data_IF_395832604407
#
_entry.id   IF_395832604407
#
_cell.length_a   1.000
_cell.length_b   1.000
_cell.length_c   1.000
_cell.angle_alpha   90.00
_cell.angle_beta   90.00
_cell.angle_gamma   90.00
#
_symmetry.space_group_name_H-M   'P 1'
#
loop_
_entity.id
_entity.type
_entity.pdbx_description
1 polymer ?
2 non-polymer ?
3 non-polymer ?
4 water ?
#
# COMPACT_ATOMS: atom_id res chain seq x y z
N UNK A 2 -22.42 -2.48 3.11
CA UNK A 2 -23.07 -3.00 4.33
C UNK A 2 -22.09 -3.69 5.29
N UNK A 3 -21.17 -4.49 4.73
CA UNK A 3 -20.07 -5.21 5.40
C UNK A 3 -19.94 -6.56 4.69
N UNK A 4 -19.90 -6.49 3.36
CA UNK A 4 -20.25 -7.64 2.54
C UNK A 4 -19.09 -8.59 2.30
N UNK A 5 -19.44 -9.86 2.08
CA UNK A 5 -18.47 -10.92 1.83
C UNK A 5 -17.39 -11.07 2.89
N UNK A 6 -17.79 -11.08 4.15
CA UNK A 6 -16.81 -11.21 5.24
C UNK A 6 -16.01 -12.50 5.18
N UNK A 7 -16.66 -13.63 4.87
CA UNK A 7 -15.97 -14.95 4.79
C UNK A 7 -14.85 -14.94 3.76
N UNK A 8 -15.19 -14.42 2.58
CA UNK A 8 -14.21 -14.22 1.51
C UNK A 8 -12.98 -13.49 2.00
N UNK A 9 -13.19 -12.29 2.57
CA UNK A 9 -12.07 -11.46 2.98
C UNK A 9 -11.25 -12.07 4.13
N UNK A 10 -11.93 -12.73 5.05
CA UNK A 10 -11.23 -13.41 6.14
C UNK A 10 -10.37 -14.53 5.59
N UNK A 11 -10.93 -15.35 4.70
CA UNK A 11 -10.09 -16.37 4.07
C UNK A 11 -8.91 -15.77 3.29
N UNK A 12 -9.16 -14.70 2.55
CA UNK A 12 -8.12 -14.07 1.74
C UNK A 12 -6.90 -13.65 2.57
N UNK A 13 -7.14 -13.06 3.74
CA UNK A 13 -6.04 -12.66 4.64
C UNK A 13 -5.19 -13.84 5.05
N UNK A 14 -5.84 -14.95 5.37
CA UNK A 14 -5.14 -16.18 5.71
C UNK A 14 -4.32 -16.66 4.52
N UNK A 15 -4.93 -16.61 3.34
CA UNK A 15 -4.22 -17.05 2.13
C UNK A 15 -3.02 -16.16 1.76
N UNK A 16 -3.21 -14.85 1.74
CA UNK A 16 -2.14 -13.94 1.32
C UNK A 16 -0.91 -13.99 2.23
N UNK A 17 -1.14 -14.24 3.52
CA UNK A 17 -0.06 -14.44 4.49
C UNK A 17 0.43 -15.91 4.55
N UNK A 18 -0.19 -16.77 3.75
CA UNK A 18 0.07 -18.20 3.74
C UNK A 18 0.01 -18.89 5.10
N UNK A 19 -1.03 -18.58 5.87
CA UNK A 19 -1.25 -19.28 7.14
C UNK A 19 -1.91 -20.63 6.87
N UNK A 20 -2.43 -20.82 5.66
CA UNK A 20 -3.05 -22.10 5.30
C UNK A 20 -2.00 -23.19 5.13
N UNK A 21 -0.91 -22.93 4.40
CA UNK A 21 0.05 -23.99 4.06
C UNK A 21 1.44 -23.81 4.67
N UNK A 47 11.46 -13.13 5.65
CA UNK A 47 10.63 -13.16 4.43
C UNK A 47 9.80 -14.45 4.30
N UNK A 48 8.45 -14.33 4.27
CA UNK A 48 7.51 -15.47 4.17
C UNK A 48 7.87 -16.71 3.32
N UNK A 49 8.76 -16.60 2.34
CA UNK A 49 9.15 -17.73 1.45
C UNK A 49 8.23 -17.86 0.23
N UNK A 50 6.95 -18.15 0.45
CA UNK A 50 5.99 -18.13 -0.66
C UNK A 50 4.85 -17.09 -0.52
N UNK A 51 4.49 -16.65 0.68
CA UNK A 51 3.33 -15.71 0.85
C UNK A 51 3.42 -14.48 -0.04
N UNK A 52 2.26 -13.94 -0.43
CA UNK A 52 2.20 -12.83 -1.38
C UNK A 52 2.28 -11.47 -0.71
N UNK A 53 2.17 -11.47 0.60
CA UNK A 53 2.49 -10.28 1.39
C UNK A 53 3.29 -10.64 2.61
N UNK A 54 4.11 -9.69 3.05
CA UNK A 54 4.94 -9.83 4.23
C UNK A 54 4.36 -9.06 5.42
N UNK A 55 3.24 -8.35 5.22
CA UNK A 55 2.76 -7.46 6.28
C UNK A 55 2.01 -8.09 7.45
N UNK A 56 1.60 -9.35 7.34
CA UNK A 56 0.92 -10.04 8.42
C UNK A 56 -0.55 -9.69 8.52
N UNK A 57 -1.27 -10.41 9.39
CA UNK A 57 -2.72 -10.32 9.50
C UNK A 57 -3.19 -9.03 10.15
N UNK A 58 -2.43 -8.54 11.13
CA UNK A 58 -2.80 -7.32 11.85
C UNK A 58 -2.79 -6.11 10.92
N UNK A 59 -1.76 -6.05 10.08
CA UNK A 59 -1.71 -4.92 9.15
C UNK A 59 -2.70 -5.08 7.96
N UNK A 60 -3.02 -6.32 7.60
CA UNK A 60 -4.04 -6.52 6.57
C UNK A 60 -5.40 -6.14 7.15
N UNK A 61 -5.59 -6.36 8.47
CA UNK A 61 -6.85 -5.96 9.11
C UNK A 61 -6.95 -4.44 9.12
N UNK A 62 -5.83 -3.78 9.37
CA UNK A 62 -5.86 -2.33 9.32
C UNK A 62 -6.23 -1.86 7.92
N UNK A 63 -5.66 -2.54 6.92
CA UNK A 63 -5.90 -2.11 5.53
C UNK A 63 -7.38 -2.26 5.21
N UNK A 64 -7.99 -3.34 5.70
CA UNK A 64 -9.41 -3.58 5.46
C UNK A 64 -10.27 -2.49 6.15
N UNK A 65 -9.93 -2.15 7.40
CA UNK A 65 -10.64 -1.11 8.18
C UNK A 65 -10.63 0.20 7.41
N UNK A 66 -9.44 0.59 6.91
CA UNK A 66 -9.32 1.84 6.15
C UNK A 66 -10.10 1.84 4.82
N UNK A 67 -9.95 0.79 4.04
CA UNK A 67 -10.62 0.71 2.76
C UNK A 67 -12.12 0.70 3.02
N UNK A 68 -12.58 -0.05 4.04
CA UNK A 68 -14.03 -0.14 4.31
C UNK A 68 -14.62 1.20 4.74
N UNK A 69 -13.82 1.98 5.47
CA UNK A 69 -14.28 3.26 6.01
C UNK A 69 -14.43 4.25 4.89
N UNK A 70 -13.44 4.26 4.00
CA UNK A 70 -13.47 5.11 2.81
C UNK A 70 -14.69 4.81 1.94
N UNK A 71 -15.00 3.52 1.76
CA UNK A 71 -16.16 3.12 0.98
C UNK A 71 -17.47 3.53 1.67
N UNK A 72 -17.60 3.30 2.98
CA UNK A 72 -18.85 3.65 3.67
C UNK A 72 -19.03 5.15 3.82
N UNK A 73 -17.93 5.87 4.04
CA UNK A 73 -17.99 7.34 4.20
C UNK A 73 -18.17 8.10 2.89
N UNK A 74 -17.92 7.45 1.75
CA UNK A 74 -17.96 8.14 0.48
C UNK A 74 -16.70 8.93 0.11
N UNK A 75 -15.57 8.59 0.72
CA UNK A 75 -14.31 9.27 0.37
C UNK A 75 -13.98 8.95 -1.08
N UNK A 76 -13.86 9.98 -1.93
CA UNK A 76 -13.53 9.61 -3.30
C UNK A 76 -12.06 9.30 -3.52
N UNK A 77 -11.80 8.46 -4.51
CA UNK A 77 -10.45 8.29 -5.03
C UNK A 77 -10.01 6.86 -5.15
N UNK A 78 -8.83 6.68 -5.73
CA UNK A 78 -8.27 5.38 -5.98
C UNK A 78 -7.47 4.97 -4.77
N UNK A 79 -6.86 3.80 -4.88
CA UNK A 79 -6.02 3.31 -3.79
C UNK A 79 -4.67 3.16 -4.40
N UNK A 80 -3.62 3.36 -3.64
CA UNK A 80 -2.30 3.19 -4.15
C UNK A 80 -1.37 2.62 -3.11
N UNK A 81 -0.52 1.68 -3.50
CA UNK A 81 0.59 1.25 -2.63
C UNK A 81 1.93 1.45 -3.31
N UNK A 82 2.79 2.18 -2.60
CA UNK A 82 4.15 2.41 -3.04
C UNK A 82 5.02 1.46 -2.28
N UNK A 83 5.36 0.39 -2.98
CA UNK A 83 6.13 -0.72 -2.43
C UNK A 83 5.21 -1.92 -2.25
N UNK A 84 5.23 -2.83 -3.24
CA UNK A 84 4.25 -3.92 -3.35
C UNK A 84 4.83 -5.33 -3.23
N UNK A 85 6.14 -5.48 -3.45
CA UNK A 85 6.80 -6.79 -3.40
C UNK A 85 6.01 -7.75 -4.27
N UNK A 86 5.46 -8.81 -3.68
CA UNK A 86 4.76 -9.82 -4.47
C UNK A 86 3.32 -9.42 -4.81
N UNK A 87 2.85 -8.34 -4.21
CA UNK A 87 1.59 -7.73 -4.60
C UNK A 87 0.43 -7.94 -3.67
N UNK A 88 0.69 -8.65 -2.59
CA UNK A 88 -0.33 -9.16 -1.71
C UNK A 88 -1.26 -8.10 -1.12
N UNK A 89 -0.68 -7.02 -0.65
CA UNK A 89 -1.48 -5.94 -0.07
C UNK A 89 -2.37 -5.31 -1.12
N UNK A 90 -1.82 -5.12 -2.32
CA UNK A 90 -2.60 -4.59 -3.41
C UNK A 90 -3.67 -5.55 -3.88
N UNK A 91 -3.34 -6.83 -3.93
CA UNK A 91 -4.37 -7.85 -4.21
C UNK A 91 -5.53 -7.71 -3.21
N UNK A 92 -5.18 -7.55 -1.94
CA UNK A 92 -6.20 -7.41 -0.92
C UNK A 92 -7.08 -6.18 -1.13
N UNK A 93 -6.49 -5.03 -1.43
CA UNK A 93 -7.32 -3.84 -1.67
C UNK A 93 -8.27 -4.10 -2.85
N UNK A 94 -7.75 -4.74 -3.87
CA UNK A 94 -8.60 -5.03 -5.05
C UNK A 94 -9.72 -5.99 -4.63
N UNK A 95 -9.40 -6.89 -3.70
CA UNK A 95 -10.40 -7.88 -3.28
C UNK A 95 -11.49 -7.22 -2.42
N UNK A 96 -11.13 -6.21 -1.63
CA UNK A 96 -12.16 -5.52 -0.86
C UNK A 96 -13.18 -4.84 -1.80
N UNK A 97 -12.68 -4.09 -2.80
CA UNK A 97 -13.55 -3.54 -3.84
C UNK A 97 -14.45 -4.59 -4.47
N UNK A 98 -13.88 -5.74 -4.82
CA UNK A 98 -14.66 -6.86 -5.31
C UNK A 98 -15.71 -7.27 -4.27
N UNK A 99 -15.36 -7.33 -3.00
CA UNK A 99 -16.32 -7.82 -1.98
C UNK A 99 -17.48 -6.84 -1.87
N UNK A 100 -17.20 -5.57 -2.13
CA UNK A 100 -18.22 -4.55 -1.96
C UNK A 100 -18.90 -4.15 -3.27
N UNK A 101 -18.51 -4.79 -4.37
CA UNK A 101 -19.10 -4.46 -5.66
C UNK A 101 -18.76 -3.07 -6.20
N UNK A 102 -17.74 -2.40 -5.65
CA UNK A 102 -17.31 -1.09 -6.16
C UNK A 102 -16.46 -1.30 -7.43
N UNK A 103 -16.98 -0.88 -8.57
CA UNK A 103 -16.31 -1.15 -9.84
C UNK A 103 -15.66 0.10 -10.42
N UNK A 104 -15.78 1.22 -9.71
CA UNK A 104 -15.28 2.49 -10.20
C UNK A 104 -13.85 2.82 -9.79
N UNK A 105 -13.46 2.42 -8.57
CA UNK A 105 -12.14 2.74 -8.06
C UNK A 105 -11.01 1.85 -8.61
N UNK A 106 -9.83 2.43 -8.70
CA UNK A 106 -8.65 1.76 -9.23
C UNK A 106 -7.63 1.53 -8.12
N UNK A 107 -6.89 0.44 -8.24
CA UNK A 107 -5.79 0.11 -7.32
C UNK A 107 -4.52 0.26 -8.12
N UNK A 108 -3.69 1.22 -7.70
CA UNK A 108 -2.41 1.49 -8.32
C UNK A 108 -1.31 0.71 -7.64
N UNK A 109 -0.61 -0.06 -8.45
CA UNK A 109 0.40 -0.96 -7.94
C UNK A 109 1.71 -0.36 -8.36
N UNK A 110 2.35 0.31 -7.41
CA UNK A 110 3.47 1.19 -7.73
C UNK A 110 4.77 0.68 -7.13
N UNK A 111 5.70 0.35 -8.01
CA UNK A 111 6.93 -0.28 -7.57
C UNK A 111 8.00 -0.15 -8.64
N UNK A 112 9.25 -0.42 -8.28
CA UNK A 112 10.30 -0.59 -9.29
C UNK A 112 10.14 -1.92 -10.03
N UNK A 113 9.64 -2.93 -9.32
CA UNK A 113 9.58 -4.32 -9.82
C UNK A 113 11.00 -4.86 -10.07
N UNK A 114 11.97 -4.30 -9.34
CA UNK A 114 13.36 -4.73 -9.35
C UNK A 114 13.93 -4.71 -7.93
N UNK A 115 13.09 -4.45 -6.94
CA UNK A 115 13.56 -4.36 -5.57
C UNK A 115 14.03 -2.97 -5.23
N UNK A 116 14.83 -2.89 -4.17
CA UNK A 116 15.29 -1.63 -3.59
C UNK A 116 16.38 -0.97 -4.42
N UNK A 117 16.43 0.37 -4.44
CA UNK A 117 17.55 1.08 -5.08
C UNK A 117 18.84 1.04 -4.24
N UNK A 118 19.97 1.47 -4.81
CA UNK A 118 21.22 1.68 -4.05
C UNK A 118 21.22 3.01 -3.30
N UNK A 129 25.10 2.01 3.97
CA UNK A 129 23.72 2.35 4.33
C UNK A 129 23.29 3.58 3.50
N UNK A 130 22.00 3.90 3.38
CA UNK A 130 20.92 3.39 4.23
C UNK A 130 20.73 1.88 4.30
N UNK A 131 20.82 1.35 5.54
CA UNK A 131 20.58 -0.07 5.88
C UNK A 131 20.90 -1.16 4.84
N UNK A 132 21.51 -0.80 3.70
CA UNK A 132 22.06 -1.73 2.73
C UNK A 132 21.06 -2.73 2.11
N UNK A 133 19.86 -2.25 1.81
CA UNK A 133 18.73 -3.12 1.45
C UNK A 133 18.83 -3.84 0.13
N UNK A 134 19.51 -3.23 -0.83
CA UNK A 134 19.66 -3.83 -2.15
C UNK A 134 20.38 -5.19 -2.10
N UNK A 135 21.17 -5.42 -1.05
CA UNK A 135 21.79 -6.74 -0.79
C UNK A 135 20.80 -7.85 -0.96
N UNK A 136 19.61 -7.60 -0.42
CA UNK A 136 18.59 -8.62 -0.26
C UNK A 136 17.60 -8.58 -1.42
N UNK A 137 18.02 -8.03 -2.55
CA UNK A 137 17.09 -7.89 -3.68
C UNK A 137 16.56 -9.22 -4.23
N UNK A 138 16.11 -10.08 -3.33
CA UNK A 138 14.99 -10.98 -3.60
C UNK A 138 13.72 -10.35 -2.95
N UNK A 139 13.86 -9.05 -2.68
CA UNK A 139 12.75 -8.13 -2.62
C UNK A 139 12.38 -7.68 -4.03
N UNK A 140 13.15 -8.17 -5.00
CA UNK A 140 12.92 -7.89 -6.41
C UNK A 140 11.98 -8.87 -7.04
N UNK A 141 10.77 -8.42 -7.33
CA UNK A 141 9.74 -9.24 -7.94
C UNK A 141 9.24 -8.53 -9.19
N UNK A 142 9.46 -9.17 -10.34
CA UNK A 142 9.10 -8.65 -11.65
C UNK A 142 7.60 -8.34 -11.81
N UNK A 143 7.30 -7.41 -12.71
CA UNK A 143 5.92 -7.05 -13.02
C UNK A 143 5.17 -8.29 -13.50
N UNK A 144 5.86 -9.11 -14.28
CA UNK A 144 5.24 -10.29 -14.79
C UNK A 144 4.78 -11.16 -13.63
N UNK A 145 5.64 -11.32 -12.64
CA UNK A 145 5.34 -12.17 -11.48
C UNK A 145 4.17 -11.62 -10.67
N UNK A 146 4.19 -10.33 -10.38
CA UNK A 146 3.07 -9.69 -9.68
C UNK A 146 1.76 -9.82 -10.47
N UNK A 147 1.80 -9.61 -11.78
CA UNK A 147 0.60 -9.73 -12.63
C UNK A 147 0.03 -11.17 -12.47
N UNK A 148 0.90 -12.18 -12.57
CA UNK A 148 0.54 -13.58 -12.43
C UNK A 148 -0.14 -13.80 -11.05
N UNK A 149 0.44 -13.21 -10.00
CA UNK A 149 -0.10 -13.34 -8.66
C UNK A 149 -1.53 -12.82 -8.59
N UNK A 150 -1.80 -11.67 -9.20
CA UNK A 150 -3.17 -11.12 -9.18
C UNK A 150 -4.11 -12.12 -9.88
N UNK A 151 -3.62 -12.74 -10.96
CA UNK A 151 -4.43 -13.60 -11.79
C UNK A 151 -4.74 -14.87 -11.04
N UNK A 152 -3.90 -15.23 -10.09
CA UNK A 152 -4.16 -16.42 -9.28
C UNK A 152 -5.43 -16.26 -8.48
N UNK A 153 -5.77 -15.03 -8.12
CA UNK A 153 -6.94 -14.75 -7.29
C UNK A 153 -8.13 -14.37 -8.15
N UNK A 154 -7.95 -14.43 -9.47
CA UNK A 154 -8.98 -13.97 -10.38
C UNK A 154 -9.22 -12.47 -10.30
N UNK A 155 -8.18 -11.70 -9.97
CA UNK A 155 -8.35 -10.25 -9.82
C UNK A 155 -7.47 -9.40 -10.72
N UNK A 156 -6.97 -9.96 -11.82
CA UNK A 156 -6.14 -9.19 -12.74
C UNK A 156 -7.05 -8.56 -13.79
N UNK A 157 -7.66 -7.44 -13.47
CA UNK A 157 -8.65 -6.84 -14.38
C UNK A 157 -8.47 -5.32 -14.54
N UNK A 158 -9.49 -4.65 -15.05
CA UNK A 158 -9.38 -3.21 -15.44
C UNK A 158 -9.20 -2.29 -14.24
N UNK A 159 -9.52 -2.77 -13.04
CA UNK A 159 -9.42 -1.94 -11.85
C UNK A 159 -8.06 -1.99 -11.17
N UNK A 160 -7.10 -2.66 -11.80
CA UNK A 160 -5.73 -2.72 -11.30
C UNK A 160 -4.79 -2.14 -12.36
N UNK A 161 -3.97 -1.16 -11.96
CA UNK A 161 -2.96 -0.54 -12.84
C UNK A 161 -1.59 -0.54 -12.21
N UNK A 162 -0.60 -0.77 -13.04
CA UNK A 162 0.78 -0.88 -12.55
C UNK A 162 1.55 0.34 -12.97
N UNK A 163 2.36 0.87 -12.05
CA UNK A 163 3.22 2.00 -12.36
C UNK A 163 4.65 1.58 -12.07
N UNK A 164 5.35 1.06 -13.11
CA UNK A 164 6.71 0.52 -12.93
C UNK A 164 7.78 1.60 -13.06
N UNK A 165 8.70 1.66 -12.10
CA UNK A 165 9.82 2.58 -12.16
C UNK A 165 10.26 2.93 -10.77
N UNK A 166 11.39 3.63 -10.67
CA UNK A 166 11.79 4.21 -9.39
C UNK A 166 10.84 5.34 -9.09
N UNK A 167 10.41 5.43 -7.83
CA UNK A 167 9.47 6.49 -7.42
C UNK A 167 9.91 7.91 -7.87
N UNK A 168 11.19 8.19 -7.75
CA UNK A 168 11.69 9.51 -8.13
C UNK A 168 11.46 9.83 -9.63
N UNK A 169 11.41 8.79 -10.45
CA UNK A 169 11.11 8.95 -11.86
C UNK A 169 9.60 8.99 -12.10
N UNK A 170 8.87 8.09 -11.43
CA UNK A 170 7.48 7.83 -11.79
C UNK A 170 6.41 8.68 -11.12
N UNK A 171 6.65 9.11 -9.89
CA UNK A 171 5.59 9.77 -9.11
C UNK A 171 5.38 11.25 -9.41
N UNK A 172 6.45 11.97 -9.81
CA UNK A 172 6.18 13.39 -10.10
C UNK A 172 5.14 13.61 -11.18
N UNK A 173 5.07 12.69 -12.14
CA UNK A 173 4.12 12.78 -13.24
C UNK A 173 3.12 11.63 -13.22
N UNK A 174 2.85 11.06 -12.04
CA UNK A 174 1.99 9.89 -11.98
C UNK A 174 0.61 10.22 -12.59
N UNK A 175 0.05 9.30 -13.37
CA UNK A 175 -1.30 9.53 -13.91
C UNK A 175 -2.43 9.28 -12.91
N UNK A 176 -2.12 9.47 -11.64
CA UNK A 176 -3.10 9.34 -10.54
C UNK A 176 -3.72 10.71 -10.28
N UNK A 177 -5.04 10.79 -10.20
CA UNK A 177 -5.71 12.08 -9.98
C UNK A 177 -6.08 12.30 -8.53
N UNK A 178 -6.70 11.30 -7.92
CA UNK A 178 -6.99 11.35 -6.50
C UNK A 178 -6.95 9.99 -5.82
N UNK A 179 -6.71 10.03 -4.53
CA UNK A 179 -6.51 8.84 -3.75
C UNK A 179 -7.39 8.97 -2.53
N UNK A 180 -8.01 7.84 -2.17
CA UNK A 180 -8.70 7.74 -0.90
C UNK A 180 -7.84 7.00 0.11
N UNK A 181 -6.95 6.15 -0.38
CA UNK A 181 -6.03 5.43 0.50
C UNK A 181 -4.63 5.43 -0.11
N UNK A 182 -3.63 5.73 0.70
CA UNK A 182 -2.25 5.79 0.24
C UNK A 182 -1.45 4.96 1.20
N UNK A 183 -0.94 3.82 0.71
CA UNK A 183 -0.16 2.90 1.55
C UNK A 183 1.31 2.98 1.17
N UNK A 184 2.16 3.29 2.15
CA UNK A 184 3.61 3.43 1.94
C UNK A 184 4.31 2.24 2.54
N UNK A 185 5.00 1.50 1.70
CA UNK A 185 5.72 0.34 2.17
C UNK A 185 7.01 0.23 1.39
N UNK A 186 7.64 1.38 1.20
CA UNK A 186 9.05 1.44 0.86
C UNK A 186 9.74 1.76 2.17
N UNK A 187 10.78 1.01 2.50
CA UNK A 187 11.42 1.18 3.80
C UNK A 187 12.29 2.43 3.89
N UNK A 188 12.89 2.85 2.79
CA UNK A 188 13.91 3.88 2.82
C UNK A 188 13.30 5.24 3.07
N UNK A 189 14.14 6.13 3.59
CA UNK A 189 13.81 7.54 3.69
C UNK A 189 13.36 8.12 2.37
N UNK A 190 14.20 7.94 1.35
CA UNK A 190 13.90 8.52 0.03
C UNK A 190 12.59 8.01 -0.59
N UNK A 191 12.35 6.71 -0.45
CA UNK A 191 11.14 6.07 -0.98
C UNK A 191 9.91 6.67 -0.31
N UNK A 192 9.98 6.75 1.02
CA UNK A 192 8.90 7.29 1.82
C UNK A 192 8.67 8.76 1.49
N UNK A 193 9.74 9.55 1.46
CA UNK A 193 9.60 10.98 1.11
C UNK A 193 9.04 11.21 -0.31
N UNK A 194 9.59 10.51 -1.29
CA UNK A 194 9.14 10.67 -2.69
C UNK A 194 7.67 10.32 -2.85
N UNK A 195 7.22 9.30 -2.12
CA UNK A 195 5.83 8.92 -2.16
C UNK A 195 4.95 9.99 -1.50
N UNK A 196 5.35 10.46 -0.33
CA UNK A 196 4.56 11.47 0.38
C UNK A 196 4.51 12.75 -0.40
N UNK A 197 5.69 13.26 -0.80
CA UNK A 197 5.74 14.53 -1.54
C UNK A 197 4.84 14.54 -2.78
N UNK A 198 4.84 13.43 -3.53
CA UNK A 198 4.10 13.38 -4.77
C UNK A 198 2.64 12.93 -4.65
N UNK A 199 2.30 12.09 -3.66
CA UNK A 199 0.97 11.51 -3.63
C UNK A 199 0.08 12.02 -2.50
N UNK A 200 0.66 12.45 -1.39
CA UNK A 200 -0.17 12.99 -0.33
C UNK A 200 -1.08 14.12 -0.79
N UNK A 201 -0.58 15.03 -1.64
CA UNK A 201 -1.45 16.11 -2.10
C UNK A 201 -2.70 15.60 -2.86
N UNK A 202 -2.63 14.40 -3.44
CA UNK A 202 -3.77 13.82 -4.17
C UNK A 202 -4.75 13.11 -3.25
N UNK A 203 -4.37 12.94 -1.99
CA UNK A 203 -5.20 12.27 -1.02
C UNK A 203 -6.38 13.13 -0.62
N UNK A 204 -7.57 12.61 -0.86
CA UNK A 204 -8.81 13.29 -0.48
C UNK A 204 -8.90 13.52 1.03
N UNK A 205 -9.66 14.55 1.43
CA UNK A 205 -9.99 14.65 2.85
C UNK A 205 -10.83 13.46 3.31
N UNK A 206 -10.52 12.99 4.50
CA UNK A 206 -11.11 11.78 5.02
C UNK A 206 -10.42 10.53 4.51
N UNK A 207 -9.37 10.69 3.70
CA UNK A 207 -8.59 9.58 3.16
C UNK A 207 -7.52 9.17 4.16
N UNK A 208 -6.87 8.03 3.92
CA UNK A 208 -5.91 7.47 4.86
C UNK A 208 -4.51 7.41 4.30
N UNK A 209 -3.57 7.78 5.14
CA UNK A 209 -2.17 7.45 4.91
C UNK A 209 -1.78 6.35 5.87
N UNK A 210 -1.27 5.26 5.29
CA UNK A 210 -0.80 4.11 6.03
C UNK A 210 0.72 4.00 5.87
N UNK A 211 1.42 3.94 6.98
CA UNK A 211 2.89 3.87 6.97
C UNK A 211 3.28 2.48 7.50
N UNK A 212 3.74 1.59 6.62
CA UNK A 212 3.84 0.22 7.03
C UNK A 212 4.95 0.01 8.07
N UNK A 213 6.01 0.83 7.99
CA UNK A 213 7.17 0.69 8.86
C UNK A 213 7.50 1.99 9.57
N UNK A 214 6.48 2.61 10.13
CA UNK A 214 6.66 3.87 10.83
C UNK A 214 7.75 3.84 11.90
N UNK A 215 8.10 2.67 12.42
CA UNK A 215 9.01 2.64 13.58
C UNK A 215 10.41 2.33 13.16
N UNK A 216 10.55 2.14 11.86
CA UNK A 216 11.83 2.07 11.22
C UNK A 216 12.36 3.49 11.20
N UNK A 217 13.54 3.75 11.81
CA UNK A 217 14.15 5.06 11.57
C UNK A 217 14.56 5.03 10.11
N UNK A 218 14.43 6.14 9.42
CA UNK A 218 14.52 6.24 7.94
C UNK A 218 13.10 6.52 7.54
N UNK A 219 12.20 5.53 7.67
CA UNK A 219 10.82 5.76 7.25
C UNK A 219 10.26 6.85 8.14
N UNK A 220 10.53 6.72 9.43
CA UNK A 220 9.95 7.58 10.49
C UNK A 220 10.42 9.04 10.36
N UNK A 221 11.70 9.19 10.11
CA UNK A 221 12.31 10.48 9.83
C UNK A 221 11.70 11.17 8.61
N UNK A 222 11.39 10.43 7.55
CA UNK A 222 10.72 11.04 6.42
C UNK A 222 9.32 11.53 6.80
N UNK A 223 8.59 10.72 7.54
CA UNK A 223 7.20 11.02 7.87
C UNK A 223 7.12 12.25 8.76
N UNK A 224 7.93 12.27 9.82
CA UNK A 224 8.01 13.45 10.65
C UNK A 224 8.55 14.65 9.84
N UNK A 225 9.59 14.45 9.04
CA UNK A 225 10.16 15.56 8.28
C UNK A 225 9.13 16.10 7.30
N UNK A 226 8.42 15.21 6.63
CA UNK A 226 7.37 15.64 5.72
C UNK A 226 6.22 16.33 6.47
N UNK A 227 5.77 15.75 7.57
CA UNK A 227 4.67 16.34 8.34
C UNK A 227 5.00 17.76 8.85
N UNK A 228 6.24 17.97 9.24
CA UNK A 228 6.68 19.26 9.79
C UNK A 228 6.66 20.36 8.75
N UNK A 229 7.10 20.06 7.53
CA UNK A 229 7.12 21.04 6.45
C UNK A 229 5.72 21.57 6.15
N UNK A 230 4.78 20.67 5.90
CA UNK A 230 3.43 21.07 5.48
C UNK A 230 2.48 21.38 6.64
N UNK A 231 2.97 21.25 7.87
CA UNK A 231 2.14 21.50 9.04
C UNK A 231 0.94 20.58 9.14
N UNK A 232 1.20 19.29 8.97
CA UNK A 232 0.20 18.24 9.17
C UNK A 232 0.20 17.79 10.63
N UNK A 233 -0.97 17.86 11.25
CA UNK A 233 -1.09 17.60 12.69
C UNK A 233 -2.09 16.48 13.00
N UNK A 234 -2.69 15.86 11.98
CA UNK A 234 -3.64 14.78 12.22
C UNK A 234 -2.91 13.67 13.00
N UNK A 235 -3.53 13.13 14.06
CA UNK A 235 -2.66 12.31 14.91
C UNK A 235 -2.35 10.96 14.31
N UNK A 236 -1.15 10.47 14.60
CA UNK A 236 -0.72 9.16 14.16
C UNK A 236 -1.25 8.11 15.12
N UNK A 237 -1.94 7.12 14.57
CA UNK A 237 -2.47 5.96 15.30
C UNK A 237 -1.54 4.79 15.03
N UNK A 238 -1.14 4.11 16.10
CA UNK A 238 -0.40 2.88 15.97
C UNK A 238 -1.29 1.80 15.37
N UNK A 239 -0.66 0.85 14.67
CA UNK A 239 -1.40 -0.31 14.22
C UNK A 239 -0.98 -1.48 15.11
N UNK A 240 0.32 -1.78 15.14
CA UNK A 240 0.80 -3.00 15.76
C UNK A 240 2.24 -2.87 16.28
N UNK A 241 2.68 -1.64 16.57
CA UNK A 241 4.04 -1.38 17.03
C UNK A 241 5.05 -1.38 15.90
N UNK A 242 4.57 -1.54 14.67
CA UNK A 242 5.40 -1.50 13.47
C UNK A 242 4.85 -0.44 12.50
N UNK A 243 3.62 -0.68 12.04
CA UNK A 243 2.93 0.21 11.15
C UNK A 243 2.16 1.26 11.93
N UNK A 244 1.87 2.34 11.24
CA UNK A 244 1.09 3.41 11.81
C UNK A 244 0.31 4.05 10.71
N UNK A 245 -0.71 4.83 11.07
CA UNK A 245 -1.46 5.51 10.03
C UNK A 245 -2.11 6.75 10.57
N UNK A 246 -2.56 7.59 9.66
CA UNK A 246 -3.44 8.68 10.06
C UNK A 246 -4.46 8.93 9.00
N UNK A 247 -5.50 9.64 9.41
CA UNK A 247 -6.58 10.01 8.51
C UNK A 247 -6.57 11.51 8.23
N UNK A 248 -6.60 11.89 6.97
CA UNK A 248 -6.69 13.30 6.62
C UNK A 248 -8.05 13.93 7.05
N UNK A 249 -7.97 15.18 7.51
CA UNK A 249 -9.13 15.95 8.03
C UNK A 249 -10.37 15.99 7.13
#
# INVERSE_FOLDING_TARGET
>A
MPSQNALYLDLLKKVLTNTIYSDRPHPNAWQDNTDYRQAARAKGTDWPTVAHTMIGLERLDNLQHCVEAVLADGVPGDFAETGVWRGGACIFMRAVLQAFGDTGRTVWVVDSFQGMPESSAQDHQADQAMALHEYNDVLGVSLETVRQNFARYGLLDEQVRFLPGWFRDTLPTAPIQELAVLRLDGDLYESTMDSLRNLYPKLSPGGFVIIDDYFLPSCQDAVKGFRAELGITEPIHDIDGTGAYWRRSWLEHHHHHH
#
